data_IF_214463505482
#
_entry.id   IF_214463505482
#
_cell.length_a   1.000
_cell.length_b   1.000
_cell.length_c   1.000
_cell.angle_alpha   90.00
_cell.angle_beta   90.00
_cell.angle_gamma   90.00
#
_symmetry.space_group_name_H-M   'P 1'
#
loop_
_entity.id
_entity.type
_entity.pdbx_description
1 polymer ?
#
# COMPACT_ATOMS: atom_id res chain seq x y z
N UNK A 1 -5.05 12.45 9.98
CA UNK A 1 -3.91 12.42 10.70
C UNK A 1 -3.41 10.58 10.45
N UNK A 2 -4.86 9.73 10.49
CA UNK A 2 -4.78 8.00 11.06
C UNK A 2 -4.41 7.97 9.88
N UNK A 3 -4.78 8.05 8.55
CA UNK A 3 -4.75 7.76 7.39
C UNK A 3 -2.80 7.59 6.87
N UNK A 4 -2.16 9.01 7.37
CA UNK A 4 -1.07 8.75 7.00
C UNK A 4 0.11 8.05 7.83
N UNK A 5 -0.47 7.66 9.00
CA UNK A 5 0.26 6.24 9.87
C UNK A 5 -0.02 5.14 9.14
N UNK A 6 -1.20 4.78 8.61
CA UNK A 6 -1.54 3.49 7.94
C UNK A 6 -0.41 3.42 6.17
N UNK A 7 -0.75 4.55 5.95
CA UNK A 7 -0.03 4.76 4.63
C UNK A 7 1.28 4.37 5.32
N UNK A 8 2.08 4.99 5.97
CA UNK A 8 3.23 4.36 6.37
C UNK A 8 3.77 3.14 6.39
N UNK A 9 2.64 2.06 7.55
CA UNK A 9 2.42 0.84 7.72
C UNK A 9 2.61 0.25 6.07
N UNK A 10 1.91 0.82 5.05
CA UNK A 10 1.64 -0.03 4.33
C UNK A 10 2.72 0.12 3.41
N UNK A 11 3.54 1.25 2.95
CA UNK A 11 4.84 1.73 2.48
C UNK A 11 6.01 0.62 2.89
N UNK A 12 5.82 0.29 4.38
CA UNK A 12 7.14 -0.37 4.95
C UNK A 12 6.64 -1.85 4.60
N UNK A 13 5.42 -2.32 4.42
CA UNK A 13 5.19 -3.45 4.02
C UNK A 13 5.89 -4.02 2.60
N UNK A 14 5.25 -3.35 1.67
CA UNK A 14 5.18 -3.30 0.49
C UNK A 14 6.72 -3.67 0.13
N UNK A 15 7.69 -2.40 0.57
CA UNK A 15 9.23 -2.57 1.05
C UNK A 15 10.12 -3.73 1.59
N UNK A 16 9.24 -3.98 2.65
CA UNK A 16 10.19 -5.18 3.19
C UNK A 16 9.80 -6.58 2.58
N UNK A 17 8.60 -6.78 1.47
CA UNK A 17 7.94 -7.76 0.90
C UNK A 17 9.15 -8.22 -0.29
N UNK A 18 9.51 -7.19 -0.29
CA UNK A 18 10.67 -7.14 -1.39
C UNK A 18 10.17 -7.30 -2.55
N UNK A 19 8.46 -7.88 -2.96
CA UNK A 19 8.15 -7.99 -3.88
C UNK A 19 8.14 -6.65 -4.83
N UNK A 20 7.57 -7.31 -6.57
CA UNK A 20 7.15 -6.51 -7.52
C UNK A 20 5.79 -5.71 -7.56
N UNK A 21 5.48 -4.95 -5.95
CA UNK A 21 4.22 -4.34 -6.14
C UNK A 21 4.11 -2.80 -6.37
N UNK A 22 3.13 -2.38 -6.42
CA UNK A 22 2.48 -0.78 -6.41
C UNK A 22 1.57 -0.87 -6.24
N UNK A 23 1.23 -0.36 -4.74
CA UNK A 23 -0.26 -0.05 -4.15
C UNK A 23 -0.75 1.33 -4.66
N UNK A 24 -1.73 1.81 -5.53
CA UNK A 24 -2.60 2.84 -5.51
C UNK A 24 -3.21 3.06 -4.39
N UNK A 25 -3.56 4.26 -3.70
CA UNK A 25 -4.07 4.70 -2.79
C UNK A 25 -5.26 5.41 -3.22
N UNK A 26 -6.81 5.61 -2.57
CA UNK A 26 -7.60 6.09 -3.04
C UNK A 26 -7.59 7.72 -3.49
N UNK A 27 -6.59 8.19 -2.61
CA UNK A 27 -6.12 9.64 -2.97
C UNK A 27 -5.23 9.72 -4.04
N UNK A 28 -4.67 8.93 -4.89
CA UNK A 28 -3.93 9.12 -5.98
C UNK A 28 -2.55 9.24 -5.23
N UNK A 29 -2.00 8.46 -4.34
CA UNK A 29 -0.64 8.10 -4.01
C UNK A 29 -0.04 6.98 -4.06
N UNK A 30 0.94 6.78 -4.78
CA UNK A 30 1.42 5.37 -4.95
C UNK A 30 2.60 4.88 -4.30
N UNK A 31 2.35 3.86 -3.53
CA UNK A 31 3.52 3.05 -2.83
C UNK A 31 3.90 1.57 -3.27
N UNK A 32 5.25 1.82 -3.40
CA UNK A 32 5.97 0.47 -4.12
C UNK A 32 6.74 1.24 -5.17
N UNK A 33 7.99 0.12 -5.80
CA UNK A 33 8.72 0.09 -6.66
C UNK A 33 7.91 0.12 -8.26
N UNK A 34 8.03 1.34 -8.17
CA UNK A 34 7.14 1.61 -9.98
C UNK A 34 8.16 0.85 -11.23
N UNK A 35 9.42 0.88 -11.32
CA UNK A 35 10.23 0.42 -12.45
C UNK A 35 9.88 -0.73 -12.52
N UNK A 36 9.70 -1.84 -11.70
CA UNK A 36 9.01 -3.21 -12.31
C UNK A 36 7.81 -4.00 -11.60
N UNK A 37 7.07 -3.04 -11.73
CA UNK A 37 5.46 -3.68 -10.58
C UNK A 37 4.35 -5.13 -11.66
N UNK A 38 5.21 -6.18 -11.49
CA UNK A 38 4.27 -6.96 -12.05
C UNK A 38 2.81 -6.96 -11.29
N UNK A 39 2.60 -6.77 -10.32
CA UNK A 39 1.46 -6.80 -9.43
C UNK A 39 1.09 -4.80 -8.96
N UNK A 40 -0.11 -4.27 -9.99
CA UNK A 40 -0.68 -3.40 -9.31
C UNK A 40 -1.77 -3.51 -8.79
N UNK A 41 -2.16 -2.74 -7.78
CA UNK A 41 -3.36 -3.00 -6.44
C UNK A 41 -4.03 -1.73 -6.54
N UNK A 42 -5.09 -1.24 -6.68
CA UNK A 42 -5.87 -0.19 -6.70
C UNK A 42 -6.78 -0.13 -5.50
N UNK A 43 -6.56 0.70 -4.35
CA UNK A 43 -7.83 0.74 -3.16
C UNK A 43 -8.96 1.72 -3.46
N UNK A 44 -9.83 1.48 -3.61
CA UNK A 44 -10.64 2.64 -4.11
C UNK A 44 -11.31 3.31 -2.56
N UNK A 45 -11.10 2.43 -1.52
CA UNK A 45 -11.29 2.89 -0.33
C UNK A 45 -10.40 3.29 0.80
N UNK A 46 -10.31 4.02 1.69
CA UNK A 46 -9.51 4.24 2.79
C UNK A 46 -9.52 3.28 3.79
N UNK A 47 -11.09 2.84 4.02
CA UNK A 47 -11.23 1.35 4.56
C UNK A 47 -10.38 -0.03 4.16
N UNK A 48 -9.85 -0.49 3.08
CA UNK A 48 -9.29 -0.98 2.39
C UNK A 48 -7.61 -0.81 2.94
N UNK A 49 -7.55 0.48 3.10
CA UNK A 49 -6.04 0.57 3.77
C UNK A 49 -5.78 0.05 5.26
N UNK A 50 -6.47 -0.05 6.12
CA UNK A 50 -6.79 -0.60 7.01
C UNK A 50 -6.51 -2.08 7.22
N UNK A 51 -7.34 -2.58 6.22
CA UNK A 51 -7.18 -4.25 5.97
C UNK A 51 -5.79 -4.73 5.51
N UNK A 52 -5.08 -3.79 4.63
CA UNK A 52 -3.72 -4.03 4.36
C UNK A 52 -2.73 -3.44 5.70
N UNK A 53 -2.62 -2.84 5.83
CA UNK A 53 -1.97 -2.57 7.33
C UNK A 53 -2.43 -3.66 8.73
N UNK A 54 -3.22 -4.15 8.66
CA UNK A 54 -3.52 -5.61 9.54
C UNK A 54 -2.31 -5.91 9.52
N UNK A 55 -1.52 -6.90 10.69
CA UNK A 55 -0.50 -7.51 10.82
C UNK A 55 -1.25 -9.12 10.57
N UNK A 56 -2.56 -9.27 10.84
CA UNK A 56 -3.40 -10.74 10.81
C UNK A 56 -3.55 -11.34 9.34
N UNK A 57 -3.57 -10.80 8.29
CA UNK A 57 -3.60 -10.80 6.62
C UNK A 57 -2.12 -11.49 6.48
#
# INVERSE_FOLDING_TARGET
>A
MLDQLLVRQVRRRVEASGLPFIVELWNGESVGTATDAAVRVRLHQAASLRAMADPSL
#
